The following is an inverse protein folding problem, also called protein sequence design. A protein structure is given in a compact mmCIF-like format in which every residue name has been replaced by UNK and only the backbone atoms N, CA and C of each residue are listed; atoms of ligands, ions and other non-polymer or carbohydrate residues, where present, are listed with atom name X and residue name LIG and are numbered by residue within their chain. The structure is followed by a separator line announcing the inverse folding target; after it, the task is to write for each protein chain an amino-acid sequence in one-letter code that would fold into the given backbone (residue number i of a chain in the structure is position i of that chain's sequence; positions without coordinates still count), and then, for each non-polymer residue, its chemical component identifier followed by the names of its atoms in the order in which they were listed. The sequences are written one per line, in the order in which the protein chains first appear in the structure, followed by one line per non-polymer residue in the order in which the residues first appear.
data_IF_713821053893
#
_entry.id   IF_713821053893
#
_cell.length_a   1.000
_cell.length_b   1.000
_cell.length_c   1.000
_cell.angle_alpha   90.00
_cell.angle_beta   90.00
_cell.angle_gamma   90.00
#
_symmetry.space_group_name_H-M   'P 1'
#
loop_
_entity.id
_entity.type
_entity.pdbx_description
1 polymer ?
#
# COMPACT_ATOMS: atom_id res chain seq x y z
N UNK A 1 -1.78 1.87 26.38
CA UNK A 1 -1.33 0.73 25.37
C UNK A 1 -1.36 1.80 23.90
N UNK A 2 -2.30 2.44 23.36
CA UNK A 2 -2.15 3.15 22.41
C UNK A 2 -0.57 4.23 22.53
N UNK A 3 -0.09 4.92 23.74
CA UNK A 3 0.74 5.46 24.03
C UNK A 3 2.29 4.77 23.90
N UNK A 4 2.34 3.15 23.65
CA UNK A 4 3.34 2.51 23.96
C UNK A 4 3.28 1.68 22.26
N UNK A 5 2.21 1.98 21.44
CA UNK A 5 2.01 1.30 20.14
C UNK A 5 2.52 2.69 19.09
N UNK A 6 2.53 3.79 19.90
CA UNK A 6 2.75 4.77 18.68
C UNK A 6 4.19 5.16 18.96
N UNK A 7 4.98 4.65 20.09
CA UNK A 7 6.68 4.75 20.42
C UNK A 7 7.37 3.60 19.84
N UNK A 8 6.43 2.69 19.78
CA UNK A 8 6.87 1.75 19.02
C UNK A 8 6.87 2.09 17.44
N UNK A 9 5.99 2.58 17.04
CA UNK A 9 5.95 2.45 15.17
C UNK A 9 6.90 4.06 14.79
N UNK A 10 7.29 4.75 16.02
CA UNK A 10 8.57 6.00 15.67
C UNK A 10 9.83 5.17 15.58
N UNK A 11 9.71 4.07 16.33
CA UNK A 11 11.57 3.23 16.25
C UNK A 11 11.42 2.52 15.52
N UNK A 12 9.99 2.57 14.95
CA UNK A 12 10.43 1.45 13.81
C UNK A 12 10.75 2.22 12.47
N UNK A 13 10.28 3.52 12.24
CA UNK A 13 10.39 4.49 11.23
C UNK A 13 11.60 4.74 11.38
N UNK A 14 12.58 5.32 12.63
CA UNK A 14 13.91 5.20 13.06
C UNK A 14 14.71 4.66 12.41
N UNK A 15 14.24 3.05 12.61
CA UNK A 15 15.04 2.36 12.03
C UNK A 15 15.10 1.64 10.80
N UNK A 16 13.71 1.90 10.16
CA UNK A 16 14.07 2.03 8.49
C UNK A 16 14.85 2.80 8.11
N UNK A 17 14.92 4.60 8.05
CA UNK A 17 15.15 5.51 7.68
C UNK A 17 17.18 5.22 8.30
N UNK A 18 17.72 4.38 9.18
CA UNK A 18 19.03 4.04 9.79
C UNK A 18 19.95 3.06 9.03
N UNK A 19 18.57 1.82 8.24
CA UNK A 19 19.31 0.60 8.16
C UNK A 19 19.06 0.37 6.95
N UNK A 20 17.75 0.98 6.22
CA UNK A 20 17.08 0.23 4.99
C UNK A 20 16.85 1.55 3.92
N UNK A 21 17.33 2.88 3.92
CA UNK A 21 17.70 4.03 3.57
C UNK A 21 16.65 3.82 1.89
N UNK A 22 17.29 3.30 1.43
CA UNK A 22 17.02 2.60 -0.31
C UNK A 22 15.34 2.58 -0.29
N UNK A 23 15.30 1.37 0.55
CA UNK A 23 14.01 0.68 0.36
C UNK A 23 12.91 1.68 0.71
N UNK A 24 13.05 2.52 1.74
CA UNK A 24 12.31 3.21 2.51
C UNK A 24 11.96 4.77 2.00
N UNK A 25 13.03 5.10 0.79
CA UNK A 25 13.10 6.48 -0.07
C UNK A 25 11.67 5.95 -1.27
N UNK A 26 12.86 4.70 -1.81
CA UNK A 26 11.66 3.86 -2.69
C UNK A 26 9.84 3.82 -2.19
N UNK A 27 9.73 3.79 -1.16
CA UNK A 27 8.75 3.95 -0.61
C UNK A 27 7.95 5.11 -0.53
N UNK A 28 8.66 5.68 -0.05
CA UNK A 28 8.12 7.23 0.28
C UNK A 28 7.77 7.89 -1.34
N UNK A 29 8.73 7.50 -2.17
CA UNK A 29 8.53 7.90 -3.77
C UNK A 29 6.96 7.13 -4.24
N UNK A 30 6.50 6.29 -4.24
CA UNK A 30 5.91 5.30 -4.00
C UNK A 30 4.37 6.29 -3.94
N UNK A 31 4.67 6.22 -2.69
CA UNK A 31 3.33 6.98 -2.16
C UNK A 31 2.92 8.12 -2.23
N UNK A 32 3.69 8.86 -2.90
CA UNK A 32 3.77 10.43 -3.50
C UNK A 32 3.39 10.59 -4.67
N UNK A 33 4.17 9.65 -5.49
CA UNK A 33 3.68 9.65 -7.41
C UNK A 33 2.50 8.71 -7.20
N UNK A 34 2.08 7.88 -6.66
CA UNK A 34 0.89 6.96 -7.05
C UNK A 34 -0.26 6.84 -6.54
N UNK A 35 0.06 7.07 -4.90
CA UNK A 35 -0.92 6.66 -3.37
C UNK A 35 -1.49 8.26 -3.52
N UNK A 36 -0.38 9.44 -2.82
CA UNK A 36 -1.53 10.62 -2.66
C UNK A 36 -2.20 11.43 -3.87
N UNK A 37 -2.05 11.23 -5.01
CA UNK A 37 -3.21 11.70 -6.29
C UNK A 37 -3.93 11.13 -6.13
N UNK A 38 -4.22 9.54 -6.01
CA UNK A 38 -5.64 8.95 -5.66
C UNK A 38 -6.37 9.27 -4.77
N UNK A 39 -5.42 9.33 -3.22
CA UNK A 39 -5.97 9.85 -1.97
C UNK A 39 -6.68 11.37 -2.14
N UNK A 40 -6.07 11.86 -2.96
CA UNK A 40 -6.81 13.50 -2.57
C UNK A 40 -8.06 13.51 -3.91
N UNK A 41 -7.69 13.05 -4.82
CA UNK A 41 -9.35 12.26 -5.60
C UNK A 41 -10.61 11.88 -4.97
N UNK A 42 -9.69 11.05 -4.08
CA UNK A 42 -11.04 10.07 -2.79
C UNK A 42 -11.84 11.69 -2.28
N UNK A 43 -10.78 11.85 -1.43
CA UNK A 43 -10.69 13.00 -0.16
C UNK A 43 -12.38 13.33 0.12
N UNK A 44 -13.21 13.03 -0.52
CA UNK A 44 -14.79 13.32 0.01
C UNK A 44 -15.04 11.78 0.56
N UNK A 45 -14.81 10.39 -0.28
CA UNK A 45 -15.40 9.74 -0.03
C UNK A 45 -14.35 8.82 1.44
N UNK A 46 -13.65 9.47 1.88
CA UNK A 46 -12.77 8.97 3.33
C UNK A 46 -12.18 7.83 2.63
N UNK A 47 -11.91 7.41 1.65
CA UNK A 47 -11.31 5.70 1.50
C UNK A 47 -10.84 6.04 0.03
N UNK A 48 -9.68 5.58 -0.59
CA UNK A 48 -9.42 5.39 -1.48
C UNK A 48 -8.80 4.00 -1.62
N UNK A 49 -8.84 3.46 -2.89
CA UNK A 49 -8.22 1.50 -3.44
C UNK A 49 -7.35 1.84 -4.09
N UNK A 50 -6.22 1.22 -4.37
CA UNK A 50 -5.36 1.07 -4.68
C UNK A 50 -4.40 0.06 -5.51
N UNK A 51 -4.26 -0.50 -6.77
CA UNK A 51 -3.91 -1.69 -7.01
C UNK A 51 -2.63 -1.19 -7.55
N UNK A 52 -1.85 -2.42 -7.30
CA UNK A 52 -0.27 -2.43 -7.79
C UNK A 52 0.40 -3.09 -8.30
N UNK A 53 1.55 -3.61 -8.73
CA UNK A 53 2.39 -4.88 -9.55
C UNK A 53 3.49 -4.67 -9.17
N UNK A 54 3.75 -3.23 -8.36
CA UNK A 54 5.50 -2.63 -8.40
C UNK A 54 5.92 -3.34 -7.58
N UNK A 55 7.06 -4.12 -8.30
CA UNK A 55 8.14 -5.08 -8.00
C UNK A 55 8.69 -4.49 -6.44
N UNK A 56 8.58 -3.75 -6.24
CA UNK A 56 9.12 -2.81 -4.47
C UNK A 56 8.38 -3.66 -3.59
N UNK A 57 6.96 -3.98 -3.53
CA UNK A 57 5.99 -4.89 -2.66
C UNK A 57 6.53 -6.19 -2.69
N UNK A 58 7.31 -6.45 -3.69
CA UNK A 58 8.11 -8.19 -3.63
C UNK A 58 8.52 -8.60 -2.09
N UNK A 59 9.39 -7.73 -1.28
CA UNK A 59 10.22 -7.13 -0.53
C UNK A 59 8.95 -6.65 0.82
N UNK A 60 8.97 -7.67 1.90
CA UNK A 60 8.37 -7.69 2.35
C UNK A 60 8.35 -6.38 3.50
N UNK A 61 9.58 -5.96 3.53
CA UNK A 61 9.48 -4.72 4.74
C UNK A 61 9.33 -3.26 4.17
N UNK A 62 8.83 -3.24 2.57
CA UNK A 62 8.32 -2.47 2.09
C UNK A 62 6.99 -2.01 1.89
N UNK A 63 6.23 -3.60 2.63
CA UNK A 63 4.84 -3.06 2.78
C UNK A 63 4.34 -2.79 3.95
N UNK A 64 5.14 -3.27 5.25
CA UNK A 64 5.94 -2.94 6.57
C UNK A 64 5.77 -1.22 6.63
N UNK A 65 6.80 -0.60 6.07
CA UNK A 65 7.18 0.64 5.42
C UNK A 65 6.17 1.58 5.58
N UNK A 66 4.97 0.98 3.97
CA UNK A 66 4.11 1.39 3.68
C UNK A 66 2.67 1.65 4.99
N UNK A 67 2.87 0.21 5.77
CA UNK A 67 1.24 0.72 6.77
C UNK A 67 2.02 1.35 7.70
N UNK A 68 3.50 1.43 8.39
CA UNK A 68 3.89 2.45 9.34
C UNK A 68 3.53 3.84 8.68
N UNK A 69 3.99 4.38 7.66
CA UNK A 69 4.40 5.76 7.33
C UNK A 69 2.67 6.26 7.00
N UNK A 70 1.95 5.71 6.53
CA UNK A 70 0.39 5.65 6.76
C UNK A 70 0.00 5.90 8.26
N UNK A 71 0.11 5.01 8.93
CA UNK A 71 -0.29 4.93 10.13
C UNK A 71 0.12 6.24 10.99
N UNK A 72 1.62 6.45 10.69
CA UNK A 72 1.84 7.54 11.30
C UNK A 72 1.68 9.26 10.91
N UNK A 73 0.83 9.02 10.16
CA UNK A 73 0.14 10.23 9.43
C UNK A 73 -1.33 10.14 10.26
N UNK A 74 -2.04 9.39 10.36
CA UNK A 74 -3.49 9.08 10.62
C UNK A 74 -4.05 8.69 9.66
N UNK A 75 -3.50 7.55 8.85
CA UNK A 75 -4.13 6.69 7.99
C UNK A 75 -4.27 6.00 8.60
N UNK A 76 -5.55 4.81 7.84
CA UNK A 76 -5.55 3.72 8.23
C UNK A 76 -5.44 2.52 6.77
N UNK A 77 -4.05 2.12 6.36
CA UNK A 77 -3.72 1.30 5.57
C UNK A 77 -4.03 -0.31 6.18
N UNK A 78 -4.50 -0.76 4.77
CA UNK A 78 -4.09 -2.44 4.89
C UNK A 78 -3.56 -2.61 3.68
N UNK A 79 -3.42 -4.41 3.58
CA UNK A 79 -2.95 -4.53 2.36
C UNK A 79 -3.13 -5.62 2.19
N UNK A 80 -3.99 -6.63 0.80
CA UNK A 80 -4.08 -7.46 0.80
C UNK A 80 -3.04 -7.95 -0.84
N UNK A 81 -2.92 -9.20 -0.54
CA UNK A 81 -2.18 -9.96 -1.49
C UNK A 81 -2.86 -10.94 -2.66
N UNK A 82 -3.36 -10.39 -3.86
CA UNK A 82 -4.27 -10.75 -4.48
C UNK A 82 -2.99 -11.95 -5.55
N UNK A 83 -2.84 -13.36 -5.38
CA UNK A 83 -2.37 -14.29 -6.54
C UNK A 83 -3.73 -14.56 -7.76
N UNK A 84 -2.97 -14.28 -8.87
CA UNK A 84 -3.67 -14.69 -10.41
C UNK A 84 -3.04 -15.47 -10.93
N UNK A 85 -3.36 -16.84 -11.35
CA UNK A 85 -2.33 -17.46 -12.48
C UNK A 85 -3.06 -16.77 -13.97
N UNK A 86 -2.05 -16.63 -14.49
CA UNK A 86 -2.24 -15.60 -15.90
C UNK A 86 -1.05 -16.66 -16.99
N UNK A 87 -2.60 -17.23 -18.11
CA UNK A 87 -2.10 -18.44 -18.90
C UNK A 87 -0.90 -17.36 -20.21
N UNK A 88 0.02 -17.63 -20.08
CA UNK A 88 1.86 -16.99 -20.92
C UNK A 88 1.50 -18.33 -22.17
N UNK A 89 1.82 -19.33 -22.49
CA UNK A 89 2.14 -20.02 -23.42
C UNK A 89 0.94 -21.87 -22.89
N UNK A 90 1.14 -22.50 -24.12
CA UNK A 90 0.42 -23.85 -24.59
C UNK A 90 1.74 -24.71 -24.52
N UNK A 91 1.87 -25.71 -24.49
CA UNK A 91 2.75 -26.79 -24.49
C UNK A 91 1.98 -27.38 -25.63
N UNK A 92 2.85 -27.67 -26.73
CA UNK A 92 1.92 -28.21 -28.34
C UNK A 92 1.64 -29.48 -28.39
N UNK A 93 2.59 -30.33 -27.68
CA UNK A 93 2.64 -31.82 -27.43
C UNK A 93 1.69 -32.18 -26.50
N UNK A 94 1.68 -31.44 -25.48
CA UNK A 94 0.76 -32.25 -23.56
C UNK A 94 -0.38 -31.21 -23.58
N UNK A 95 -0.83 -30.20 -24.76
CA UNK A 95 -1.87 -28.93 -24.45
C UNK A 95 -1.88 -28.75 -23.14
N UNK A 96 -0.93 -28.77 -21.99
CA UNK A 96 -0.85 -28.08 -20.80
C UNK A 96 -0.39 -26.76 -20.92
N UNK A 97 -1.17 -25.75 -20.27
CA UNK A 97 -1.12 -24.32 -20.26
C UNK A 97 -0.32 -24.31 -19.17
N UNK A 98 1.10 -23.19 -19.91
CA UNK A 98 1.92 -22.85 -18.89
C UNK A 98 1.31 -21.62 -18.60
N UNK A 99 1.29 -21.38 -16.64
CA UNK A 99 0.67 -19.75 -15.99
C UNK A 99 1.91 -19.24 -15.24
N UNK A 100 1.65 -18.37 -15.58
CA UNK A 100 2.46 -17.62 -14.53
C UNK A 100 1.68 -16.82 -13.20
N UNK A 101 2.09 -16.72 -12.29
CA UNK A 101 1.72 -15.89 -10.84
C UNK A 101 1.77 -14.84 -11.15
N UNK A 102 0.87 -13.80 -11.07
CA UNK A 102 0.57 -12.43 -11.15
C UNK A 102 0.33 -12.12 -9.71
N UNK A 103 1.03 -11.37 -8.78
CA UNK A 103 1.02 -10.76 -7.75
C UNK A 103 0.26 -9.24 -7.90
N UNK A 104 -0.64 -9.13 -7.22
CA UNK A 104 -1.17 -7.59 -7.40
C UNK A 104 -1.57 -7.64 -6.10
N UNK A 105 -0.74 -6.22 -5.49
CA UNK A 105 -1.63 -5.81 -4.29
C UNK A 105 -2.24 -4.45 -4.27
N UNK A 106 -3.33 -5.23 -3.64
CA UNK A 106 -4.41 -4.32 -3.12
C UNK A 106 -4.14 -3.33 -1.71
N UNK A 107 -4.17 -2.42 -2.10
CA UNK A 107 -3.69 -1.41 -0.93
C UNK A 107 -5.45 -0.40 -0.86
N UNK A 108 -5.78 -0.61 0.35
CA UNK A 108 -7.10 0.15 0.87
C UNK A 108 -6.66 1.02 2.33
N UNK A 109 -6.98 3.04 1.89
CA UNK A 109 -5.84 3.44 2.90
C UNK A 109 -7.95 4.57 2.79
N UNK A 110 -7.98 4.74 4.12
CA UNK A 110 -8.90 5.34 4.83
C UNK A 110 -8.48 6.27 5.92
N UNK A 111 -9.30 7.56 5.34
CA UNK A 111 -8.68 8.74 6.06
C UNK A 111 -10.05 9.61 6.51
N UNK A 112 -9.71 10.61 7.40
CA UNK A 112 -11.37 11.43 7.94
C UNK A 112 -11.91 11.79 6.83
N UNK A 113 -13.01 11.65 6.10
CA UNK A 113 -13.53 12.41 5.58
C UNK A 113 -13.84 13.97 6.42
N UNK A 114 -13.39 15.22 5.10
CA UNK A 114 -13.67 16.21 5.50
C UNK A 114 -15.57 16.45 5.69
N UNK A 115 -15.83 16.88 6.78
CA UNK A 115 -17.27 17.25 6.46
C UNK A 115 -17.64 18.12 5.73
N UNK A 116 -18.24 17.52 4.72
CA UNK A 116 -18.64 18.56 3.52
C UNK A 116 -20.24 19.60 4.75
N UNK A 117 -20.04 20.76 3.95
CA UNK A 117 -20.93 21.35 5.00
C UNK A 117 -22.12 21.47 5.01
N UNK A 118 -22.56 20.47 6.24
CA UNK A 118 -24.32 20.04 6.53
C UNK A 118 -24.61 22.08 6.83
N UNK A 119 -25.71 22.35 5.18
CA UNK A 119 -26.23 23.86 4.60
C UNK A 119 -26.88 23.87 6.07
N UNK A 120 -26.42 25.30 6.41
CA UNK A 120 -27.61 25.71 7.73
C UNK A 120 -28.87 25.92 7.01
N UNK A 121 -29.83 25.04 7.42
CA UNK A 121 -31.29 25.83 7.48
C UNK A 121 -31.69 26.30 8.59
#
# INVERSE_FOLDING_TARGET
VARQARQDLVRRLDGYEAKHTEVFVRVVDFIHHKCLPIIRKHAISGLARINTEDPLFEEPLALAMLIDIFSERGYHATVDIHKVEVPESVDRDTFKIHCRVKKIYRLRIAFPTGHIRRGSR
#
